data_IF_452135037248
#
_entry.id   IF_452135037248
#
_cell.length_a   1.000
_cell.length_b   1.000
_cell.length_c   1.000
_cell.angle_alpha   90.00
_cell.angle_beta   90.00
_cell.angle_gamma   90.00
#
_symmetry.space_group_name_H-M   'P 1'
#
loop_
_entity.id
_entity.type
_entity.pdbx_description
1 polymer ?
#
# COMPACT_ATOMS: atom_id res chain seq x y z
N UNK A 1 -20.59 0.43 -3.37
CA UNK A 1 -19.41 1.06 -3.27
C UNK A 1 -18.38 0.11 -3.15
N UNK A 2 -17.15 0.17 -3.45
CA UNK A 2 -16.46 -1.31 -3.15
C UNK A 2 -14.85 -0.87 -2.67
N UNK A 3 -14.22 -1.16 -3.54
CA UNK A 3 -12.66 -0.77 -3.55
C UNK A 3 -11.60 -0.74 -4.69
N UNK A 4 -10.76 -0.54 -4.58
CA UNK A 4 -9.86 -0.97 -5.67
C UNK A 4 -8.72 -2.37 -6.08
N UNK A 5 -9.05 -3.20 -6.97
CA UNK A 5 -8.57 -4.32 -7.21
C UNK A 5 -7.33 -4.10 -7.95
N UNK A 6 -5.91 -4.05 -7.85
CA UNK A 6 -4.64 -4.07 -8.20
C UNK A 6 -4.34 -4.92 -9.24
N UNK A 7 -3.73 -4.80 -9.71
CA UNK A 7 -2.62 -5.37 -11.11
C UNK A 7 -1.98 -5.00 -11.95
N UNK A 8 -1.08 -5.13 -11.03
CA UNK A 8 0.81 -4.83 -11.68
C UNK A 8 1.57 -5.37 -11.41
N UNK A 9 2.56 -5.18 -12.63
CA UNK A 9 3.37 -6.46 -12.58
C UNK A 9 5.08 -5.74 -12.73
N UNK A 10 6.15 -6.10 -11.66
CA UNK A 10 7.36 -5.47 -12.17
C UNK A 10 8.30 -6.55 -12.15
N UNK A 11 9.41 -6.67 -12.97
CA UNK A 11 10.29 -7.21 -13.13
C UNK A 11 11.54 -6.84 -12.90
N UNK A 12 12.49 -7.77 -11.43
CA UNK A 12 13.79 -7.58 -10.99
C UNK A 12 14.90 -8.59 -11.59
N UNK A 13 15.63 -7.82 -12.08
CA UNK A 13 16.77 -8.85 -12.08
C UNK A 13 18.01 -8.88 -11.32
N UNK A 14 18.34 -10.19 -11.14
CA UNK A 14 19.41 -10.82 -9.90
C UNK A 14 20.95 -10.77 -11.30
N UNK A 15 22.28 -10.56 -10.67
CA UNK A 15 23.55 -10.95 -11.20
C UNK A 15 23.79 -12.50 -10.69
N UNK A 16 24.10 -13.54 -11.56
CA UNK A 16 24.18 -14.73 -11.31
C UNK A 16 25.12 -15.23 -10.32
N UNK A 17 24.90 -15.30 -9.30
CA UNK A 17 26.17 -15.72 -7.90
C UNK A 17 26.78 -14.29 -7.28
N UNK A 18 25.97 -12.96 -7.17
CA UNK A 18 25.91 -12.14 -6.64
C UNK A 18 25.05 -12.13 -5.40
N UNK A 19 25.03 -13.18 -4.40
CA UNK A 19 24.42 -13.87 -3.49
C UNK A 19 23.13 -14.43 -3.41
N UNK A 20 23.10 -15.29 -2.26
CA UNK A 20 21.49 -16.15 -2.76
C UNK A 20 20.20 -15.34 -2.21
N UNK A 21 20.70 -14.58 -1.27
CA UNK A 21 19.22 -14.02 -0.99
C UNK A 21 19.21 -12.46 -1.46
N UNK A 22 17.78 -11.71 -1.91
CA UNK A 22 17.45 -10.45 -2.09
C UNK A 22 16.18 -10.14 -1.27
N UNK A 23 16.26 -8.47 -0.79
CA UNK A 23 14.53 -8.09 -0.33
C UNK A 23 14.22 -7.22 -1.11
N UNK A 24 12.74 -7.69 -1.04
CA UNK A 24 11.67 -6.68 -1.48
C UNK A 24 10.90 -6.11 -0.81
N UNK A 25 10.24 -4.67 -0.76
CA UNK A 25 8.55 -4.37 0.00
C UNK A 25 7.63 -4.43 -1.52
N UNK A 26 6.65 -4.53 -0.71
CA UNK A 26 5.31 -4.20 -1.57
C UNK A 26 4.51 -3.52 -0.56
N UNK A 27 4.08 -2.04 -0.92
CA UNK A 27 3.05 -1.41 -0.18
C UNK A 27 1.91 -0.93 -0.79
N UNK A 28 1.08 -1.51 -0.45
CA UNK A 28 -0.25 -1.41 -0.84
C UNK A 28 -0.93 -0.24 0.09
N UNK A 29 -1.89 0.83 -0.29
CA UNK A 29 -2.57 1.98 0.72
C UNK A 29 -3.35 3.19 -0.42
N UNK A 30 -3.61 3.58 0.84
CA UNK A 30 -5.01 4.72 0.54
C UNK A 30 -4.20 6.09 1.28
N UNK A 31 -5.17 6.76 0.64
CA UNK A 31 -4.90 8.13 1.08
C UNK A 31 -6.63 8.91 1.12
N UNK A 32 -7.58 9.04 2.26
CA UNK A 32 -8.43 9.33 2.50
C UNK A 32 -8.64 11.11 2.35
N UNK A 33 -10.23 11.36 1.85
CA UNK A 33 -10.47 12.78 1.84
C UNK A 33 -11.72 12.71 3.05
N UNK A 34 -12.23 13.45 3.54
CA UNK A 34 -13.06 14.04 4.47
C UNK A 34 -14.46 14.72 4.20
N UNK A 35 -15.69 14.20 4.43
CA UNK A 35 -16.72 14.92 3.74
C UNK A 35 -17.59 15.23 4.70
N UNK A 36 -18.19 16.42 5.85
CA UNK A 36 -18.72 16.43 6.40
C UNK A 36 -19.75 17.47 6.27
N UNK A 37 -21.12 16.93 6.34
CA UNK A 37 -22.83 17.74 6.16
C UNK A 37 -23.16 17.80 7.32
N UNK A 38 -23.71 19.14 7.30
CA UNK A 38 -24.91 19.56 8.80
C UNK A 38 -25.50 20.50 8.18
N UNK A 39 -26.57 20.60 8.97
CA UNK A 39 -27.55 21.17 8.59
C UNK A 39 -27.42 22.82 9.15
N UNK A 40 -27.85 23.91 8.83
CA UNK A 40 -27.49 25.24 9.57
C UNK A 40 -28.60 26.16 8.90
N UNK A 41 -29.45 26.20 9.70
CA UNK A 41 -30.65 27.06 9.45
C UNK A 41 -31.93 26.66 8.47
N UNK A 42 -31.97 25.43 7.96
CA UNK A 42 -32.82 24.96 6.94
C UNK A 42 -32.09 24.90 5.61
N UNK A 43 -30.66 24.96 5.39
CA UNK A 43 -30.06 24.76 4.33
C UNK A 43 -28.73 23.54 4.66
N UNK A 44 -28.70 22.92 3.42
CA UNK A 44 -27.51 21.68 3.60
C UNK A 44 -26.13 22.79 3.60
N UNK A 45 -25.28 22.41 4.61
CA UNK A 45 -23.59 23.05 4.67
C UNK A 45 -23.36 21.69 4.34
N UNK A 46 -21.84 22.14 3.46
CA UNK A 46 -20.97 20.99 3.15
C UNK A 46 -19.95 21.57 3.24
N UNK A 47 -18.68 20.63 4.33
CA UNK A 47 -17.46 21.24 4.27
C UNK A 47 -16.79 19.87 3.90
N UNK A 48 -15.40 19.87 3.14
CA UNK A 48 -14.53 19.07 2.76
C UNK A 48 -12.89 19.24 3.00
N UNK A 49 -12.34 18.05 3.68
CA UNK A 49 -11.11 18.25 4.22
C UNK A 49 -10.18 17.43 2.82
N UNK A 50 -9.97 17.78 2.29
CA UNK A 50 -8.32 17.01 0.97
C UNK A 50 -7.91 16.34 2.15
N UNK A 51 -7.15 15.29 1.56
CA UNK A 51 -5.99 14.51 2.42
C UNK A 51 -6.00 14.78 3.99
N UNK A 52 -7.45 13.93 4.33
CA UNK A 52 -7.67 13.88 6.02
C UNK A 52 -7.22 12.98 6.70
N UNK A 53 -6.71 11.78 5.88
CA UNK A 53 -6.13 10.36 6.33
C UNK A 53 -5.40 10.10 5.54
N UNK A 54 -3.84 10.51 5.34
CA UNK A 54 -2.87 9.99 4.54
C UNK A 54 -2.13 8.81 4.69
N UNK A 55 -2.00 8.07 4.04
CA UNK A 55 -0.26 6.79 4.06
C UNK A 55 -0.65 5.81 4.82
N UNK A 56 -2.68 5.88 4.20
CA UNK A 56 -3.57 4.47 5.78
C UNK A 56 -2.69 3.23 4.46
N UNK A 57 -1.78 2.66 4.79
CA UNK A 57 -0.65 1.40 4.02
C UNK A 57 -0.39 0.58 4.83
N UNK A 58 -0.32 -0.66 4.24
CA UNK A 58 0.39 -1.90 4.77
C UNK A 58 1.57 -1.94 3.80
N UNK A 59 2.63 -2.80 4.45
CA UNK A 59 4.25 -3.10 3.75
C UNK A 59 4.15 -4.56 4.24
N UNK A 60 4.51 -5.38 3.21
CA UNK A 60 5.38 -6.18 3.41
C UNK A 60 6.22 -6.54 3.12
N UNK A 61 7.22 -6.80 4.06
CA UNK A 61 9.09 -7.14 3.42
C UNK A 61 8.92 -8.52 3.15
N UNK A 62 9.37 -9.20 1.70
CA UNK A 62 9.66 -9.94 1.29
C UNK A 62 11.10 -10.48 1.00
N UNK A 63 11.36 -11.62 1.81
CA UNK A 63 12.50 -12.40 1.28
C UNK A 63 12.99 -12.98 -0.31
N UNK A 64 13.60 -13.09 -1.10
CA UNK A 64 13.75 -14.36 -1.74
C UNK A 64 14.83 -15.02 -1.73
N UNK A 65 15.04 -16.05 -2.46
CA UNK A 65 16.25 -16.91 -2.40
C UNK A 65 16.22 -17.11 -3.86
N UNK A 66 17.56 -16.52 -4.57
CA UNK A 66 17.82 -16.91 -5.84
C UNK A 66 18.12 -18.43 -6.33
N UNK A 67 18.64 -19.11 -5.18
CA UNK A 67 19.05 -20.06 -5.47
C UNK A 67 18.22 -21.16 -5.32
N UNK A 68 16.97 -21.27 -4.41
CA UNK A 68 16.13 -21.93 -4.54
C UNK A 68 14.61 -21.88 -5.15
N UNK A 69 14.45 -20.23 -5.85
CA UNK A 69 13.33 -20.10 -5.88
C UNK A 69 12.75 -19.81 -5.03
N UNK A 70 12.57 -19.69 -3.76
CA UNK A 70 11.58 -19.40 -2.59
C UNK A 70 11.32 -18.23 -2.50
N UNK A 71 10.32 -17.67 -2.02
CA UNK A 71 9.98 -16.30 -1.46
C UNK A 71 9.10 -16.46 -0.27
N UNK A 72 9.62 -15.78 1.32
CA UNK A 72 9.10 -15.69 2.58
C UNK A 72 9.10 -14.37 2.65
N UNK A 73 7.64 -14.27 3.76
CA UNK A 73 7.56 -12.65 4.41
C UNK A 73 8.20 -12.89 5.61
N UNK A 74 9.16 -11.74 5.94
CA UNK A 74 9.54 -11.38 6.75
C UNK A 74 9.39 -10.46 7.91
N UNK A 75 8.32 -9.80 7.21
CA UNK A 75 7.74 -8.46 8.12
C UNK A 75 6.49 -8.30 8.04
N UNK A 76 5.93 -7.93 8.39
CA UNK A 76 4.41 -7.44 8.03
C UNK A 76 4.28 -5.49 9.17
N UNK A 77 4.48 -4.46 8.00
CA UNK A 77 4.08 -3.03 8.78
C UNK A 77 3.21 -2.33 8.51
N UNK A 78 1.61 -2.35 9.25
CA UNK A 78 0.63 -1.13 9.49
C UNK A 78 1.02 0.18 9.25
N UNK A 79 0.58 1.24 8.82
CA UNK A 79 0.79 2.71 9.06
C UNK A 79 -0.12 3.13 8.72
#
# INVERSE_FOLDING_TARGET
>A
QSGFNPSFITTLSHERGKGDKSEFEITYGRNMDATYAYVTRHRLAVDRKHDAFKNRNVTVKYEVNWKTHEVKIKSITPK
#
